data_IF_104720592822
#
_entry.id   IF_104720592822
#
_cell.length_a   1.000
_cell.length_b   1.000
_cell.length_c   1.000
_cell.angle_alpha   90.00
_cell.angle_beta   90.00
_cell.angle_gamma   90.00
#
_symmetry.space_group_name_H-M   'P 1'
#
loop_
_entity.id
_entity.type
_entity.pdbx_description
1 polymer ?
#
# COMPACT_ATOMS: atom_id res chain seq x y z
N UNK A 1 -1.60 5.09 25.26
CA UNK A 1 -1.45 4.26 23.53
C UNK A 1 -2.67 4.41 22.81
N UNK A 2 -3.58 3.87 23.37
CA UNK A 2 -5.13 4.05 22.54
C UNK A 2 -5.21 5.14 22.24
N UNK A 3 -5.58 6.18 22.48
CA UNK A 3 -5.94 7.68 21.91
C UNK A 3 -5.21 7.66 20.49
N UNK A 4 -3.22 7.65 21.31
CA UNK A 4 -2.67 8.09 20.24
C UNK A 4 -2.58 7.44 18.89
N UNK A 5 -2.88 6.14 18.91
CA UNK A 5 -3.32 5.41 17.88
C UNK A 5 -4.53 5.59 16.81
N UNK A 6 -5.75 5.63 17.69
CA UNK A 6 -6.66 5.74 16.93
C UNK A 6 -7.28 7.61 16.34
N UNK A 7 -6.69 8.14 17.56
CA UNK A 7 -7.01 9.68 17.23
C UNK A 7 -5.95 10.61 17.06
N UNK A 8 -4.69 10.18 17.24
CA UNK A 8 -3.38 11.00 16.93
C UNK A 8 -3.32 12.05 17.69
N UNK A 9 -4.21 11.81 19.20
CA UNK A 9 -4.46 12.83 19.89
C UNK A 9 -4.69 12.28 21.87
N UNK A 10 -4.73 13.39 22.52
CA UNK A 10 -4.54 13.01 23.90
C UNK A 10 -5.87 12.26 24.41
N UNK A 11 -5.60 11.15 25.20
CA UNK A 11 -7.20 10.70 25.56
C UNK A 11 -8.33 11.82 26.24
N UNK A 12 -9.31 11.34 26.31
CA UNK A 12 -10.65 11.99 26.38
C UNK A 12 -10.45 11.74 28.38
N UNK A 13 -11.61 12.43 28.65
CA UNK A 13 -11.83 12.21 30.02
C UNK A 13 -12.43 10.85 30.40
N UNK A 14 -13.52 10.62 29.50
CA UNK A 14 -13.87 9.28 30.02
C UNK A 14 -12.59 8.46 30.07
N UNK A 15 -11.88 7.96 28.82
CA UNK A 15 -11.08 7.01 28.88
C UNK A 15 -9.92 7.32 29.93
N UNK A 16 -9.18 8.23 30.51
CA UNK A 16 -8.27 8.90 31.29
C UNK A 16 -9.15 8.54 32.89
N UNK A 17 -10.02 8.48 33.16
CA UNK A 17 -10.87 7.88 34.28
C UNK A 17 -10.74 6.27 34.66
N UNK A 18 -11.23 5.72 33.30
CA UNK A 18 -11.15 4.04 33.36
C UNK A 18 -9.54 4.03 33.39
N UNK A 19 -8.31 4.52 32.92
CA UNK A 19 -6.58 4.21 33.16
C UNK A 19 -6.60 4.12 34.45
N UNK A 20 -6.95 5.48 35.11
CA UNK A 20 -6.94 5.75 36.42
C UNK A 20 -7.31 4.51 37.15
N UNK A 21 -8.28 4.50 36.91
CA UNK A 21 -8.87 3.09 37.59
C UNK A 21 -8.71 1.92 37.36
N UNK A 22 -8.11 1.47 36.92
CA UNK A 22 -7.17 0.10 36.42
C UNK A 22 -7.93 -1.10 35.27
N UNK A 23 -9.25 -0.38 34.99
CA UNK A 23 -10.30 -0.50 34.02
C UNK A 23 -10.28 -1.05 32.80
N UNK A 24 -8.90 -0.38 32.03
CA UNK A 24 -8.32 -0.62 30.84
C UNK A 24 -7.46 -1.97 31.10
N UNK A 25 -7.23 -2.73 31.89
CA UNK A 25 -6.86 -4.24 31.88
C UNK A 25 -7.76 -5.14 31.51
N UNK A 26 -8.88 -4.68 31.92
CA UNK A 26 -9.90 -5.66 31.38
C UNK A 26 -10.30 -5.43 29.92
N UNK A 27 -10.09 -6.82 28.98
CA UNK A 27 -10.22 -6.95 27.69
C UNK A 27 -11.71 -6.68 26.81
N UNK A 28 -13.02 -6.38 27.75
CA UNK A 28 -14.28 -6.81 27.54
C UNK A 28 -14.45 -4.55 27.24
N UNK A 29 -13.74 -4.01 28.46
CA UNK A 29 -13.68 -2.24 28.58
C UNK A 29 -12.80 -2.22 27.69
N UNK A 30 -11.71 -2.67 27.48
CA UNK A 30 -10.79 -2.18 26.51
C UNK A 30 -11.16 -1.87 25.23
N UNK A 31 -12.23 -3.50 24.67
CA UNK A 31 -12.95 -3.51 23.31
C UNK A 31 -14.05 -2.65 23.43
N UNK A 32 -14.66 -2.13 24.16
CA UNK A 32 -15.76 -1.10 24.21
C UNK A 32 -15.52 0.11 24.14
N UNK A 33 -14.49 0.50 24.97
CA UNK A 33 -13.94 1.91 24.41
C UNK A 33 -13.33 1.95 22.86
N UNK A 34 -12.78 0.99 22.62
CA UNK A 34 -11.77 1.06 21.01
C UNK A 34 -13.27 1.49 20.09
N UNK A 35 -14.47 0.54 20.59
CA UNK A 35 -15.48 0.69 19.69
C UNK A 35 -15.91 2.37 19.47
N UNK A 36 -15.84 2.32 20.78
CA UNK A 36 -16.03 4.19 21.20
C UNK A 36 -15.90 4.85 20.31
N UNK A 37 -14.51 4.62 20.27
CA UNK A 37 -13.43 6.10 19.79
C UNK A 37 -13.22 5.60 18.35
N UNK A 38 -13.56 5.04 17.80
CA UNK A 38 -13.72 4.11 15.94
C UNK A 38 -14.73 5.23 15.68
N UNK A 39 -16.29 5.34 16.48
CA UNK A 39 -17.25 6.17 16.02
C UNK A 39 -16.88 7.41 16.33
N UNK A 40 -15.86 8.00 16.94
CA UNK A 40 -15.68 8.91 17.10
C UNK A 40 -15.39 10.04 15.88
N UNK A 41 -15.49 11.18 15.59
CA UNK A 41 -14.53 11.73 14.66
C UNK A 41 -13.13 12.00 14.15
N UNK A 42 -12.79 12.03 15.76
CA UNK A 42 -11.17 11.84 15.52
C UNK A 42 -10.42 10.74 15.02
N UNK A 43 -11.58 9.85 14.60
CA UNK A 43 -10.96 8.12 14.32
C UNK A 43 -10.14 8.72 12.99
N UNK A 44 -10.90 9.87 12.28
CA UNK A 44 -10.37 9.79 10.83
C UNK A 44 -8.84 10.27 10.57
N UNK A 45 -8.26 10.60 11.54
CA UNK A 45 -6.84 10.81 12.29
C UNK A 45 -6.32 9.26 11.64
N UNK A 46 -6.84 7.85 12.30
CA UNK A 46 -6.45 6.75 12.03
C UNK A 46 -6.03 5.79 10.83
N UNK A 47 -7.85 6.27 10.27
CA UNK A 47 -8.41 6.10 8.39
C UNK A 47 -6.90 6.89 7.89
N UNK A 48 -6.26 7.99 7.86
CA UNK A 48 -5.09 8.71 6.95
C UNK A 48 -4.01 8.21 7.75
N UNK A 49 -3.21 8.42 8.49
CA UNK A 49 -2.08 8.09 9.63
C UNK A 49 -1.20 6.20 9.13
N UNK A 50 -2.77 5.70 9.80
CA UNK A 50 -2.78 4.03 9.44
C UNK A 50 -1.93 3.28 8.12
N UNK A 51 -2.59 3.09 6.97
CA UNK A 51 -2.44 3.08 6.08
C UNK A 51 -1.27 4.00 5.39
N UNK A 52 -0.85 5.29 5.46
CA UNK A 52 0.12 6.13 5.29
C UNK A 52 1.25 5.23 5.39
N UNK A 53 1.67 4.85 6.71
CA UNK A 53 3.10 4.59 7.26
C UNK A 53 2.60 2.87 7.23
N UNK A 54 1.63 2.04 7.44
CA UNK A 54 1.77 0.38 6.99
C UNK A 54 1.83 0.33 5.55
N UNK A 55 1.47 1.43 4.50
CA UNK A 55 2.02 0.93 3.18
C UNK A 55 3.19 1.88 2.51
N UNK A 56 3.94 2.53 3.29
CA UNK A 56 5.16 3.72 2.94
C UNK A 56 4.83 4.49 2.42
N UNK A 57 3.56 4.89 2.00
CA UNK A 57 2.89 6.21 1.21
C UNK A 57 3.65 7.03 1.36
N UNK A 58 4.31 7.66 2.74
CA UNK A 58 4.99 8.74 3.39
C UNK A 58 6.68 8.95 2.16
N UNK A 59 6.80 7.51 1.62
CA UNK A 59 7.83 7.70 0.72
C UNK A 59 7.36 8.12 -0.71
N UNK A 60 6.31 8.37 -0.93
CA UNK A 60 6.00 8.97 -2.35
C UNK A 60 6.44 10.29 -2.19
N UNK A 61 7.10 10.43 -3.52
CA UNK A 61 7.94 11.43 -4.32
C UNK A 61 9.00 11.50 -3.88
N UNK A 62 10.01 10.51 -3.28
CA UNK A 62 11.34 10.18 -2.98
C UNK A 62 12.14 9.76 -4.53
N UNK A 63 11.61 8.98 -4.90
CA UNK A 63 11.67 8.76 -6.79
C UNK A 63 10.36 9.23 -7.92
N UNK A 64 10.70 10.34 -7.71
CA UNK A 64 9.53 10.41 -9.43
C UNK A 64 9.95 10.10 -10.48
N UNK A 65 9.26 9.47 -11.72
CA UNK A 65 9.62 8.81 -12.84
C UNK A 65 9.39 10.06 -13.88
N UNK A 66 10.39 9.98 -14.83
CA UNK A 66 10.95 11.03 -16.12
C UNK A 66 9.18 11.22 -16.39
N UNK A 67 9.31 12.92 -16.39
CA UNK A 67 8.07 13.47 -17.02
C UNK A 67 8.08 12.94 -18.88
N UNK A 68 8.91 12.55 -19.51
CA UNK A 68 8.86 12.18 -20.98
C UNK A 68 8.84 10.56 -21.23
N UNK A 69 8.56 9.92 -20.15
CA UNK A 69 8.93 8.46 -20.21
C UNK A 69 7.26 7.83 -19.97
N UNK A 70 7.49 6.58 -20.29
CA UNK A 70 5.54 6.08 -20.06
C UNK A 70 5.13 6.70 -18.97
N UNK A 71 5.72 6.75 -17.87
CA UNK A 71 4.83 6.97 -16.53
C UNK A 71 4.74 8.62 -16.40
N UNK A 72 4.95 9.49 -17.57
CA UNK A 72 4.77 10.64 -17.59
C UNK A 72 3.01 11.41 -16.81
N UNK A 73 2.09 10.49 -17.13
CA UNK A 73 0.64 10.76 -16.48
C UNK A 73 0.94 10.78 -15.38
N UNK A 74 1.87 9.55 -14.15
CA UNK A 74 1.77 10.55 -12.71
C UNK A 74 2.09 11.73 -12.16
N UNK A 75 2.11 12.70 -12.82
CA UNK A 75 2.38 14.01 -12.54
C UNK A 75 1.08 14.36 -12.67
N UNK A 76 -0.21 14.00 -13.44
CA UNK A 76 -1.71 14.31 -13.26
C UNK A 76 -2.14 13.91 -12.25
N UNK A 77 -1.87 12.48 -11.47
CA UNK A 77 -2.38 12.33 -10.67
C UNK A 77 -1.90 12.05 -9.59
N UNK A 78 -0.97 12.48 -9.16
CA UNK A 78 0.01 12.02 -8.29
C UNK A 78 -0.58 12.71 -6.83
N UNK A 79 -1.29 13.79 -7.02
CA UNK A 79 -2.52 14.28 -5.81
C UNK A 79 -3.42 13.55 -5.34
N UNK A 80 -3.78 12.86 -6.32
CA UNK A 80 -4.77 11.66 -5.43
C UNK A 80 -4.59 10.26 -5.09
N UNK A 81 -3.42 9.77 -5.09
CA UNK A 81 -2.63 8.69 -4.87
C UNK A 81 -3.12 8.44 -3.41
N UNK A 82 -2.59 9.36 -2.58
CA UNK A 82 -2.75 9.04 -0.96
C UNK A 82 -4.13 9.26 -0.76
N UNK A 83 -5.09 9.94 -1.12
CA UNK A 83 -5.95 10.57 -0.96
C UNK A 83 -7.49 9.27 -1.33
N UNK A 84 -7.00 8.28 -2.12
CA UNK A 84 -7.55 7.27 -2.76
C UNK A 84 -7.67 6.19 -1.86
N UNK A 85 -6.45 5.80 -1.17
CA UNK A 85 -6.08 5.05 0.03
C UNK A 85 -6.61 5.42 1.10
N UNK A 86 -6.49 6.40 1.47
CA UNK A 86 -7.46 6.92 2.39
C UNK A 86 -9.04 6.93 2.15
N UNK A 87 -9.42 7.02 1.36
CA UNK A 87 -10.74 7.00 1.32
C UNK A 87 -11.55 5.22 1.14
N UNK A 88 -10.55 4.53 1.19
CA UNK A 88 -10.80 3.10 0.38
C UNK A 88 -10.72 2.53 1.78
N UNK A 89 -9.67 2.98 2.63
CA UNK A 89 -9.28 2.28 4.07
C UNK A 89 -10.77 2.98 5.13
N UNK A 90 -10.90 4.03 5.15
CA UNK A 90 -11.82 4.95 5.42
C UNK A 90 -13.32 4.37 5.34
N UNK A 91 -13.77 3.82 4.43
CA UNK A 91 -15.05 3.47 3.45
C UNK A 91 -15.24 2.17 4.35
N UNK A 92 -13.71 1.15 4.22
CA UNK A 92 -13.93 -0.27 4.77
C UNK A 92 -13.89 -0.47 6.53
N UNK A 93 -13.57 0.76 6.83
CA UNK A 93 -13.48 0.82 8.93
C UNK A 93 -15.17 1.62 8.89
N UNK A 94 -15.67 2.42 8.40
CA UNK A 94 -16.68 3.07 8.36
C UNK A 94 -17.48 1.78 8.19
N UNK A 95 -17.75 1.20 6.85
CA UNK A 95 -18.72 0.12 6.80
C UNK A 95 -18.42 -1.21 7.80
N UNK A 96 -17.29 -1.57 8.43
CA UNK A 96 -16.80 -2.41 8.71
C UNK A 96 -17.15 -3.46 7.74
N UNK A 97 -16.18 -3.31 6.46
CA UNK A 97 -16.21 -3.78 5.37
C UNK A 97 -15.47 -5.43 5.92
N UNK A 98 -15.83 -6.37 4.70
CA UNK A 98 -14.39 -7.29 4.47
C UNK A 98 -13.04 -7.21 5.03
N UNK A 99 -12.14 -7.56 5.14
CA UNK A 99 -10.75 -7.49 5.59
C UNK A 99 -9.79 -7.92 3.96
N UNK A 100 -10.57 -8.90 3.66
CA UNK A 100 -10.20 -9.70 2.31
C UNK A 100 -10.28 -8.46 1.35
N UNK A 101 -11.16 -7.36 1.10
CA UNK A 101 -11.12 -6.21 0.33
C UNK A 101 -10.02 -5.55 0.02
N UNK A 102 -8.94 -5.81 1.24
CA UNK A 102 -7.22 -4.96 1.07
C UNK A 102 -6.94 -5.64 0.09
N UNK A 103 -7.10 -6.77 -0.52
CA UNK A 103 -6.46 -8.22 -1.25
C UNK A 103 -7.02 -8.17 -2.64
N UNK A 104 -8.33 -8.05 -2.37
CA UNK A 104 -9.36 -8.10 -3.38
C UNK A 104 -10.71 -7.32 -3.20
N UNK A 105 -10.85 -6.53 -3.86
CA UNK A 105 -11.78 -5.62 -3.79
C UNK A 105 -12.54 -5.39 -5.50
N UNK A 106 -13.59 -5.74 -5.72
CA UNK A 106 -14.93 -5.33 -6.58
C UNK A 106 -14.99 -3.77 -6.65
N UNK A 107 -14.44 -3.00 -5.82
CA UNK A 107 -14.45 -1.61 -6.28
C UNK A 107 -13.27 -0.54 -5.06
N UNK A 108 -13.27 0.87 -6.05
CA UNK A 108 -12.22 1.85 -5.57
C UNK A 108 -12.70 3.21 -5.57
N UNK A 109 -12.15 3.76 -5.26
CA UNK A 109 -12.39 5.29 -5.22
C UNK A 109 -11.51 5.87 -6.22
N UNK A 110 -11.98 6.71 -7.24
CA UNK A 110 -11.66 7.55 -8.15
C UNK A 110 -12.44 8.29 -8.39
N UNK A 111 -11.88 9.70 -9.35
CA UNK A 111 -12.25 10.64 -10.07
C UNK A 111 -12.10 10.40 -11.55
N UNK A 112 -12.49 11.56 -12.27
CA UNK A 112 -12.79 11.26 -13.70
C UNK A 112 -10.68 10.84 -14.41
N UNK A 113 -9.51 11.85 -13.26
CA UNK A 113 -8.23 11.82 -13.86
C UNK A 113 -7.82 10.29 -13.44
N UNK A 114 -8.14 9.79 -12.42
CA UNK A 114 -7.51 8.50 -12.06
C UNK A 114 -8.37 7.00 -13.11
N UNK A 115 -9.24 7.53 -13.22
CA UNK A 115 -10.38 6.78 -13.91
C UNK A 115 -9.59 6.52 -15.54
N UNK A 116 -9.89 7.92 -16.36
CA UNK A 116 -8.91 7.68 -17.70
C UNK A 116 -7.64 7.27 -17.55
N UNK A 117 -6.91 7.64 -16.69
CA UNK A 117 -5.15 7.34 -17.07
C UNK A 117 -4.91 6.15 -16.02
N UNK A 118 -5.21 6.05 -15.26
CA UNK A 118 -5.25 4.45 -14.02
C UNK A 118 -5.83 3.92 -14.86
N UNK A 119 -7.34 3.55 -14.77
CA UNK A 119 -8.02 2.33 -14.54
C UNK A 119 -8.62 2.00 -15.93
N UNK A 120 -8.81 2.94 -16.87
CA UNK A 120 -9.01 2.81 -18.33
C UNK A 120 -10.63 2.80 -18.21
N UNK A 121 -11.52 3.67 -17.22
CA UNK A 121 -12.39 3.37 -16.72
C UNK A 121 -13.24 4.61 -17.05
N UNK A 122 -14.26 4.79 -17.49
CA UNK A 122 -14.72 6.68 -17.57
C UNK A 122 -15.67 6.39 -16.63
N UNK A 123 -15.17 7.74 -15.51
CA UNK A 123 -15.77 8.13 -14.62
C UNK A 123 -15.88 9.63 -14.61
N UNK A 124 -17.21 10.21 -14.28
CA UNK A 124 -17.31 11.74 -14.05
C UNK A 124 -16.92 12.36 -13.20
N UNK A 125 -16.52 13.62 -13.06
CA UNK A 125 -16.26 14.68 -12.16
C UNK A 125 -14.74 14.58 -11.34
N UNK A 126 -14.75 15.77 -10.48
CA UNK A 126 -12.94 15.98 -9.99
C UNK A 126 -13.21 15.44 -8.49
N UNK A 127 -13.93 14.93 -8.18
CA UNK A 127 -14.22 14.41 -6.45
C UNK A 127 -14.10 12.74 -6.47
N UNK A 128 -13.30 12.09 -5.39
CA UNK A 128 -13.01 10.77 -5.61
C UNK A 128 -14.53 10.30 -5.20
N UNK A 129 -15.09 8.90 -5.70
CA UNK A 129 -15.92 8.53 -4.62
C UNK A 129 -15.87 7.00 -5.32
N UNK A 130 -16.61 6.41 -4.85
CA UNK A 130 -16.50 5.03 -5.05
C UNK A 130 -16.94 4.34 -6.08
N UNK A 131 -16.32 3.71 -7.30
CA UNK A 131 -16.75 3.02 -8.12
C UNK A 131 -16.73 1.40 -8.57
N UNK A 132 -17.64 0.54 -8.84
CA UNK A 132 -17.25 -0.54 -8.86
C UNK A 132 -16.35 -0.72 -9.94
N UNK A 133 -14.97 -1.59 -10.08
CA UNK A 133 -14.03 -1.88 -10.96
C UNK A 133 -14.64 -2.44 -12.16
N UNK A 134 -14.15 -2.08 -13.39
CA UNK A 134 -14.51 -2.60 -14.96
C UNK A 134 -13.38 -4.11 -14.94
N UNK A 135 -12.61 -4.14 -14.66
CA UNK A 135 -11.19 -4.72 -14.80
C UNK A 135 -10.32 -5.65 -13.17
N UNK A 136 -10.96 -6.76 -13.90
CA UNK A 136 -10.77 -7.33 -11.94
C UNK A 136 -9.32 -7.72 -11.90
N UNK A 137 -8.37 -7.83 -12.87
CA UNK A 137 -7.10 -7.49 -12.48
C UNK A 137 -6.65 -6.36 -11.50
N UNK A 138 -7.00 -5.64 -11.36
CA UNK A 138 -7.61 -4.41 -9.83
C UNK A 138 -8.13 -4.22 -9.19
N UNK A 139 -7.63 -5.31 -7.84
CA UNK A 139 -8.75 -5.02 -6.78
C UNK A 139 -7.57 -4.31 -5.25
N UNK A 140 -8.61 -4.14 -4.58
CA UNK A 140 -7.51 -3.93 -3.18
C UNK A 140 -6.76 -3.11 -3.19
N UNK A 141 -5.83 -2.88 -1.82
CA UNK A 141 -4.90 -1.86 -2.13
C UNK A 141 -3.16 -2.44 -2.66
N UNK A 142 -2.99 -3.39 -3.02
CA UNK A 142 -1.66 -3.88 -3.53
C UNK A 142 -1.82 -3.42 -4.81
N UNK A 143 -2.82 -3.27 -5.50
CA UNK A 143 -2.70 -2.61 -7.00
C UNK A 143 -3.59 -1.31 -7.40
N UNK A 144 -3.86 -0.65 -6.13
CA UNK A 144 -3.34 0.93 -6.15
C UNK A 144 -2.12 1.79 -6.65
N UNK A 145 -2.22 2.76 -7.05
CA UNK A 145 -1.61 3.18 -8.10
C UNK A 145 -0.52 3.93 -6.90
N UNK A 146 -0.56 4.18 -6.01
CA UNK A 146 0.28 4.62 -4.87
C UNK A 146 0.85 3.71 -4.13
N UNK A 147 0.40 2.42 -3.88
CA UNK A 147 1.24 1.09 -3.55
C UNK A 147 2.07 1.13 -5.03
N UNK A 148 1.87 0.72 -6.25
CA UNK A 148 2.08 0.71 -7.13
C UNK A 148 4.00 1.74 -7.23
N UNK A 149 3.46 3.10 -7.30
CA UNK A 149 4.32 4.28 -7.25
C UNK A 149 5.51 3.91 -6.41
N UNK A 150 5.35 3.56 -4.74
CA UNK A 150 6.22 3.13 -3.68
C UNK A 150 7.24 2.15 -3.84
N UNK A 151 6.66 1.36 -4.89
CA UNK A 151 7.13 0.03 -5.26
C UNK A 151 8.14 0.18 -6.72
N UNK A 152 7.69 0.36 -7.00
CA UNK A 152 8.92 1.22 -8.34
C UNK A 152 9.84 2.08 -7.91
N UNK A 153 11.05 1.76 -9.23
CA UNK A 153 12.14 2.92 -9.47
C UNK A 153 12.23 3.78 -9.76
N UNK A 154 11.06 4.43 -10.34
CA UNK A 154 11.17 5.58 -11.06
C UNK A 154 11.31 5.60 -12.80
N UNK A 155 12.16 4.70 -12.69
CA UNK A 155 12.49 4.37 -14.79
C UNK A 155 11.49 3.12 -14.96
N UNK A 156 11.10 2.23 -14.34
CA UNK A 156 10.73 0.77 -14.69
C UNK A 156 10.12 -0.09 -13.41
N UNK A 157 9.41 -0.85 -13.35
CA UNK A 157 8.77 -1.41 -12.75
C UNK A 157 9.63 -2.10 -12.03
N UNK A 158 9.15 -2.35 -10.86
CA UNK A 158 10.72 -3.48 -9.98
C UNK A 158 10.07 -4.54 -8.96
N UNK A 159 9.56 -5.86 -9.72
CA UNK A 159 8.65 -6.75 -9.44
C UNK A 159 9.35 -7.57 -8.12
N UNK A 160 11.06 -7.41 -7.89
CA UNK A 160 11.66 -8.04 -6.75
C UNK A 160 11.32 -6.97 -5.45
N UNK A 161 11.39 -5.41 -5.58
CA UNK A 161 11.30 -4.58 -4.74
C UNK A 161 9.84 -4.87 -4.11
N UNK A 162 8.98 -5.36 -5.22
CA UNK A 162 7.57 -4.93 -5.23
C UNK A 162 7.02 -6.47 -4.12
N UNK A 163 8.00 -7.74 -4.69
CA UNK A 163 7.93 -9.10 -3.92
C UNK A 163 8.16 -8.82 -2.67
N UNK A 164 9.49 -8.41 -2.04
CA UNK A 164 9.74 -7.88 -0.79
C UNK A 164 9.01 -7.10 -0.03
N UNK A 165 8.65 -5.97 -0.74
CA UNK A 165 7.39 -5.34 0.02
C UNK A 165 6.31 -5.80 0.42
N UNK A 166 5.91 -7.12 -0.01
CA UNK A 166 4.92 -7.90 0.13
C UNK A 166 5.14 -9.00 1.18
N UNK A 167 5.90 -9.44 1.47
CA UNK A 167 6.30 -10.14 2.30
C UNK A 167 6.69 -9.38 3.37
N UNK A 168 7.14 -8.24 3.58
CA UNK A 168 7.97 -7.04 4.85
C UNK A 168 6.15 -6.58 5.28
N UNK A 169 5.12 -5.95 4.13
CA UNK A 169 4.17 -5.17 5.03
C UNK A 169 3.03 -5.94 4.94
N UNK A 170 3.03 -6.47 4.13
CA UNK A 170 1.86 -7.48 4.43
C UNK A 170 1.44 -8.79 4.95
N UNK A 171 2.71 -9.41 4.26
CA UNK A 171 2.80 -11.19 5.46
C UNK A 171 3.28 -11.20 6.87
N UNK A 172 4.09 -9.88 6.63
CA UNK A 172 5.31 -9.54 8.30
C UNK A 172 6.31 -10.89 8.06
N UNK A 173 6.84 -11.31 7.16
CA UNK A 173 7.44 -12.55 7.00
C UNK A 173 9.03 -11.93 5.81
N UNK A 174 9.63 -10.88 6.31
CA UNK A 174 10.86 -10.17 5.63
C UNK A 174 11.92 -10.92 5.12
N UNK A 175 12.23 -11.43 3.87
CA UNK A 175 13.11 -12.10 3.09
C UNK A 175 14.58 -11.55 4.06
N UNK A 176 15.70 -12.90 4.46
CA UNK A 176 16.94 -12.31 4.74
C UNK A 176 17.37 -11.63 4.26
N UNK A 177 18.72 -10.36 4.58
CA UNK A 177 19.17 -9.36 3.71
C UNK A 177 19.86 -9.93 2.90
N UNK A 178 20.51 -10.08 1.95
CA UNK A 178 21.26 -10.31 0.32
C UNK A 178 22.66 -10.47 1.45
N UNK A 179 23.19 -11.52 0.91
CA UNK A 179 24.71 -11.83 1.31
C UNK A 179 25.30 -10.52 0.99
N UNK A 180 26.73 -10.02 1.75
CA UNK A 180 27.55 -8.94 1.26
C UNK A 180 28.45 -9.29 -0.10
N UNK A 181 28.35 -10.54 -0.64
CA UNK A 181 29.38 -10.44 -2.11
C UNK A 181 28.31 -10.75 -3.29
N UNK A 182 26.91 -9.86 -3.34
CA UNK A 182 26.14 -10.38 -3.71
C UNK A 182 26.26 -8.73 -4.32
N UNK A 183 26.46 -8.50 -6.09
CA UNK A 183 26.65 -7.39 -6.62
C UNK A 183 24.99 -7.00 -7.11
N UNK A 184 24.40 -5.98 -7.02
CA UNK A 184 23.37 -5.14 -7.09
C UNK A 184 23.36 -5.64 -8.71
N UNK A 185 21.95 -5.66 -9.05
CA UNK A 185 21.63 -6.01 -10.30
C UNK A 185 22.24 -4.48 -11.17
N UNK A 186 22.95 -4.21 -11.95
CA UNK A 186 23.65 -3.79 -12.78
C UNK A 186 22.00 -2.81 -13.61
N UNK A 187 21.39 -1.54 -13.38
CA UNK A 187 20.35 -1.03 -14.26
C UNK A 187 21.42 -0.42 -15.91
N UNK A 188 22.19 -1.51 -15.63
CA UNK A 188 22.80 -1.37 -17.44
C UNK A 188 22.30 -2.50 -18.32
N UNK A 189 21.55 -2.49 -19.12
CA UNK A 189 20.31 -3.42 -19.76
C UNK A 189 21.39 -4.00 -21.20
N UNK A 190 22.46 -3.19 -21.49
CA UNK A 190 23.56 -3.72 -22.50
C UNK A 190 23.47 -5.16 -22.43
N UNK A 191 23.08 -5.85 -23.42
CA UNK A 191 23.35 -7.24 -23.55
C UNK A 191 22.49 -8.07 -23.47
N UNK A 192 21.31 -7.66 -22.48
CA UNK A 192 20.29 -7.89 -22.16
C UNK A 192 19.03 -7.79 -22.95
N UNK A 193 18.13 -8.41 -23.51
CA UNK A 193 16.82 -7.47 -23.96
C UNK A 193 15.67 -7.03 -23.08
N UNK A 194 15.59 -8.21 -22.27
CA UNK A 194 14.10 -7.44 -21.21
C UNK A 194 14.69 -7.56 -19.71
N UNK A 195 13.93 -6.82 -18.91
CA UNK A 195 14.06 -6.95 -17.22
C UNK A 195 14.09 -8.55 -17.01
N UNK A 196 13.09 -9.30 -17.12
CA UNK A 196 12.41 -10.71 -17.09
C UNK A 196 13.91 -11.39 -17.01
N UNK A 197 14.74 -11.61 -18.73
CA UNK A 197 15.84 -11.76 -18.38
C UNK A 197 17.15 -11.33 -17.80
N UNK A 198 17.43 -10.40 -17.23
CA UNK A 198 18.20 -10.08 -16.40
C UNK A 198 17.87 -10.69 -15.27
N UNK A 199 16.93 -10.69 -14.76
CA UNK A 199 16.39 -11.20 -13.38
C UNK A 199 16.68 -12.38 -13.65
N UNK A 200 16.30 -13.39 -14.68
CA UNK A 200 16.43 -14.26 -14.65
C UNK A 200 17.97 -15.27 -14.37
N UNK A 201 18.97 -14.41 -15.15
CA UNK A 201 20.77 -14.67 -14.83
C UNK A 201 20.71 -14.75 -13.38
N UNK A 202 20.48 -13.72 -12.40
CA UNK A 202 20.71 -13.45 -11.48
C UNK A 202 20.21 -14.14 -10.42
N UNK A 203 18.69 -14.49 -10.67
CA UNK A 203 18.29 -15.76 -9.69
C UNK A 203 18.63 -17.03 -10.25
N UNK A 204 19.68 -17.64 -11.02
CA UNK A 204 20.01 -18.93 -11.70
C UNK A 204 20.96 -19.42 -10.44
N UNK A 205 21.98 -17.73 -10.08
CA UNK A 205 22.93 -18.32 -9.06
C UNK A 205 22.49 -18.78 -7.54
N UNK A 206 23.33 -20.10 -7.21
CA UNK A 206 22.71 -20.68 -5.93
C UNK A 206 22.53 -20.16 -4.79
N UNK A 207 22.95 -19.19 -4.62
CA UNK A 207 23.21 -17.59 -3.27
C UNK A 207 21.57 -17.28 -3.20
N UNK A 208 21.24 -16.46 -4.62
CA UNK A 208 19.98 -16.11 -4.53
C UNK A 208 19.06 -16.74 -4.96
N UNK A 209 18.88 -18.26 -5.08
CA UNK A 209 17.34 -18.84 -5.05
C UNK A 209 16.89 -19.12 -4.21
N UNK A 210 17.15 -19.15 -3.01
CA UNK A 210 16.68 -19.59 -2.26
C UNK A 210 15.80 -18.17 -1.49
N UNK A 211 16.14 -16.84 -1.55
CA UNK A 211 15.39 -16.00 -1.40
C UNK A 211 14.68 -15.82 -2.46
N UNK A 212 14.90 -15.37 -3.90
CA UNK A 212 13.99 -15.35 -5.10
C UNK A 212 13.05 -15.99 -5.20
N UNK A 213 12.99 -17.64 -4.61
CA UNK A 213 11.41 -18.56 -4.79
C UNK A 213 10.42 -18.04 -3.89
N UNK A 214 11.05 -17.58 -2.96
CA UNK A 214 9.77 -16.78 -2.19
C UNK A 214 9.63 -15.05 -2.81
N UNK A 215 10.31 -14.28 -3.03
CA UNK A 215 10.12 -13.10 -3.49
C UNK A 215 9.69 -12.75 -4.60
N UNK A 216 10.04 -13.37 -5.61
CA UNK A 216 9.70 -13.45 -7.39
C UNK A 216 8.26 -13.63 -7.24
N UNK A 217 7.43 -14.91 -7.00
CA UNK A 217 5.89 -14.99 -7.24
C UNK A 217 5.22 -13.84 -6.74
N UNK A 218 5.71 -13.43 -5.32
CA UNK A 218 4.84 -12.08 -5.13
C UNK A 218 4.55 -10.89 -5.94
N UNK A 219 5.83 -10.64 -6.65
CA UNK A 219 6.22 -9.88 -7.44
C UNK A 219 5.48 -9.76 -8.38
N UNK A 220 5.85 -10.33 -8.81
CA UNK A 220 5.16 -10.96 -10.50
C UNK A 220 3.67 -10.76 -10.71
N UNK A 221 3.39 -11.61 -9.19
CA UNK A 221 1.72 -11.80 -9.31
C UNK A 221 1.15 -10.27 -9.30
N UNK A 222 1.87 -8.89 -9.17
CA UNK A 222 1.22 -7.51 -9.59
C UNK A 222 1.48 -6.72 -10.56
N UNK A 223 2.31 -7.70 -11.91
CA UNK A 223 3.16 -6.79 -12.73
C UNK A 223 2.07 -7.15 -14.10
N UNK A 224 0.83 -7.58 -13.99
CA UNK A 224 -0.08 -7.37 -14.80
C UNK A 224 -0.54 -6.17 -15.53
#
# INVERSE_FOLDING_TARGET
RLSYFLWSSMPDEALMKLARAGKLSNPAELRRQTERMLKNPKAAAFGRHFPERWLKLHELGRMEPDKRGPYGHYFRVKEYLVPQVDAFFSDLLETNGPIRNFIDSDYTFMNKMLGELIYKQKVVGEHLRKVKLEDTRRGGLLTMPAVMTVTANGVDTSPIVRGVYVLENILGTPPPQPPPDVEPLSPDLRGVKTLKEQLAIHRNQEACRSCHQKIDPMGYALES
#
